data_IF_240171999029
#
_entry.id   IF_240171999029
#
_cell.length_a   1.000
_cell.length_b   1.000
_cell.length_c   1.000
_cell.angle_alpha   90.00
_cell.angle_beta   90.00
_cell.angle_gamma   90.00
#
_symmetry.space_group_name_H-M   'P 1'
#
loop_
_entity.id
_entity.type
_entity.pdbx_description
1 polymer ?
#
# COMPACT_ATOMS: atom_id res chain seq x y z
N UNK A 1 -19.21 7.34 -29.48
CA UNK A 1 -19.02 6.15 -28.56
C UNK A 1 -17.42 4.92 -28.45
N UNK A 2 -17.66 4.98 -29.78
CA UNK A 2 -16.67 3.02 -29.60
C UNK A 2 -15.30 3.84 -30.13
N UNK A 3 -15.03 5.60 -31.18
CA UNK A 3 -14.03 5.63 -31.11
C UNK A 3 -13.30 5.99 -29.44
N UNK A 4 -14.05 7.16 -28.64
CA UNK A 4 -14.00 7.25 -27.55
C UNK A 4 -13.16 6.44 -26.37
N UNK A 5 -13.98 4.90 -26.34
CA UNK A 5 -13.81 4.32 -25.37
C UNK A 5 -12.58 3.46 -26.51
N UNK A 6 -12.36 3.40 -27.31
CA UNK A 6 -10.55 2.72 -28.07
C UNK A 6 -9.14 4.24 -27.22
N UNK A 7 -9.82 5.51 -27.83
CA UNK A 7 -9.06 6.42 -27.10
C UNK A 7 -8.27 6.25 -25.47
N UNK A 8 -10.05 6.03 -24.95
CA UNK A 8 -9.65 5.52 -23.48
C UNK A 8 -8.95 4.49 -23.15
N UNK A 9 -9.03 3.43 -23.55
CA UNK A 9 -8.30 2.09 -24.00
C UNK A 9 -6.90 2.51 -24.23
N UNK A 10 -6.50 2.90 -25.07
CA UNK A 10 -5.29 3.06 -25.72
C UNK A 10 -4.12 4.31 -25.12
N UNK A 11 -4.98 5.11 -24.60
CA UNK A 11 -4.21 6.01 -23.41
C UNK A 11 -3.64 5.56 -22.46
N UNK A 12 -4.28 4.08 -21.97
CA UNK A 12 -4.22 3.13 -20.14
C UNK A 12 -2.88 2.27 -20.89
N UNK A 13 -3.27 1.87 -22.13
CA UNK A 13 -2.02 0.80 -22.77
C UNK A 13 -0.74 1.79 -23.26
N UNK A 14 -0.88 2.81 -23.75
CA UNK A 14 0.05 3.69 -23.75
C UNK A 14 1.26 3.68 -23.24
N UNK A 15 0.49 4.65 -21.77
CA UNK A 15 0.99 5.13 -20.73
C UNK A 15 1.86 3.67 -19.96
N UNK A 16 0.82 2.61 -19.72
CA UNK A 16 1.42 1.16 -19.05
C UNK A 16 2.70 0.69 -20.09
N UNK A 17 2.45 0.48 -21.34
CA UNK A 17 4.25 0.69 -22.20
C UNK A 17 5.17 1.78 -22.04
N UNK A 18 4.54 3.14 -22.04
CA UNK A 18 6.18 3.54 -21.26
C UNK A 18 6.66 3.36 -20.06
N UNK A 19 5.77 3.01 -18.94
CA UNK A 19 6.41 2.43 -17.67
C UNK A 19 6.91 0.81 -17.48
N UNK A 20 6.69 0.01 -18.58
CA UNK A 20 7.24 -1.74 -19.43
C UNK A 20 8.44 -1.21 -19.38
N UNK A 21 9.15 -0.19 -20.76
CA UNK A 21 9.89 0.53 -20.87
C UNK A 21 10.90 0.93 -19.99
N UNK A 22 10.48 2.18 -19.38
CA UNK A 22 10.85 2.39 -17.47
C UNK A 22 11.46 1.16 -16.85
N UNK A 23 10.57 0.11 -16.53
CA UNK A 23 11.19 -1.06 -15.38
C UNK A 23 11.80 -1.94 -16.42
N UNK A 24 11.94 -2.17 -17.61
CA UNK A 24 12.74 -2.95 -18.37
C UNK A 24 14.61 -2.19 -18.44
N UNK A 25 14.48 -0.65 -18.40
CA UNK A 25 15.81 -0.08 -18.26
C UNK A 25 15.89 -0.24 -16.82
N UNK A 26 15.19 0.03 -15.79
CA UNK A 26 15.36 -0.28 -14.56
C UNK A 26 16.31 -1.27 -14.39
N UNK A 27 15.82 -2.85 -14.64
CA UNK A 27 16.14 -3.89 -14.67
C UNK A 27 16.96 -4.32 -14.83
N UNK A 28 18.02 -3.33 -16.45
CA UNK A 28 19.21 -3.58 -16.59
C UNK A 28 20.48 -2.42 -15.64
N UNK A 29 19.91 -1.86 -15.14
CA UNK A 29 20.58 -0.91 -14.38
C UNK A 29 20.95 -1.81 -12.97
N UNK A 30 19.67 -2.56 -12.41
CA UNK A 30 19.83 -3.21 -11.30
C UNK A 30 20.24 -4.02 -11.10
N UNK A 31 20.99 -4.53 -10.17
CA UNK A 31 21.49 -6.48 -9.52
C UNK A 31 20.22 -7.06 -9.03
N UNK A 32 19.29 -6.58 -8.42
CA UNK A 32 18.07 -7.53 -7.75
C UNK A 32 16.61 -6.35 -8.23
N UNK A 33 15.71 -7.50 -8.51
CA UNK A 33 14.66 -6.57 -8.84
C UNK A 33 13.61 -6.16 -7.76
N UNK A 34 14.40 -5.99 -6.09
CA UNK A 34 14.16 -4.82 -5.31
C UNK A 34 14.30 -3.55 -5.77
N UNK A 35 15.70 -3.17 -6.57
CA UNK A 35 16.77 -1.93 -7.06
C UNK A 35 15.43 -1.53 -8.39
N UNK A 36 15.53 -2.61 -9.12
CA UNK A 36 14.65 -2.20 -10.79
C UNK A 36 12.91 -1.44 -10.12
N UNK A 37 12.75 -2.34 -8.96
CA UNK A 37 11.48 -1.89 -9.06
C UNK A 37 11.65 -0.25 -8.17
N UNK A 38 12.21 -0.11 -7.37
CA UNK A 38 12.65 0.91 -6.34
C UNK A 38 12.68 2.08 -8.19
N UNK A 39 13.61 2.12 -8.58
CA UNK A 39 14.11 3.16 -9.61
C UNK A 39 12.63 3.17 -10.41
N UNK A 40 11.95 1.97 -10.78
CA UNK A 40 10.87 2.13 -11.34
C UNK A 40 9.66 3.22 -11.12
N UNK A 41 9.40 2.71 -9.96
CA UNK A 41 8.21 3.43 -8.97
C UNK A 41 8.70 4.82 -8.38
N UNK A 42 10.25 5.57 -8.76
CA UNK A 42 10.57 6.56 -8.38
C UNK A 42 10.15 7.24 -9.63
N UNK A 43 10.54 7.13 -10.90
CA UNK A 43 10.13 7.19 -11.94
C UNK A 43 8.74 7.60 -12.27
N UNK A 44 7.75 6.62 -11.97
CA UNK A 44 6.36 6.57 -11.72
C UNK A 44 5.39 8.03 -10.50
N UNK A 45 6.63 8.14 -9.50
CA UNK A 45 6.07 8.67 -8.18
C UNK A 45 6.64 10.25 -9.32
N UNK A 46 7.84 10.64 -9.75
CA UNK A 46 8.07 11.71 -10.53
C UNK A 46 7.73 12.12 -11.73
N UNK A 47 6.80 11.55 -12.26
CA UNK A 47 5.92 11.82 -13.34
C UNK A 47 4.86 12.39 -13.03
N UNK A 48 4.15 11.68 -11.45
CA UNK A 48 2.98 12.22 -11.11
C UNK A 48 2.97 13.52 -10.58
N UNK A 49 3.99 13.57 -9.88
CA UNK A 49 4.27 14.89 -8.92
C UNK A 49 4.27 16.08 -9.96
N UNK A 50 4.83 15.88 -11.32
CA UNK A 50 5.23 16.61 -12.26
C UNK A 50 4.12 16.98 -12.92
N UNK A 51 2.78 15.72 -13.44
CA UNK A 51 1.83 16.38 -13.46
C UNK A 51 0.75 16.91 -12.21
N UNK A 52 0.86 16.33 -11.50
CA UNK A 52 0.01 17.75 -10.65
C UNK A 52 0.65 18.55 -10.17
N UNK A 53 1.77 19.38 -10.24
CA UNK A 53 2.59 20.88 -10.58
C UNK A 53 1.88 21.45 -11.66
N UNK A 54 2.10 20.43 -12.90
CA UNK A 54 1.23 21.28 -14.34
C UNK A 54 -0.63 21.36 -14.46
N UNK A 55 -0.84 20.70 -13.06
CA UNK A 55 -2.62 20.71 -13.13
C UNK A 55 -2.79 21.98 -12.12
N UNK A 56 -1.63 22.17 -11.13
CA UNK A 56 -2.14 23.37 -10.25
C UNK A 56 -1.14 24.83 -10.59
N UNK A 57 -0.47 24.63 -12.04
CA UNK A 57 0.09 26.15 -12.06
C UNK A 57 -0.27 26.61 -13.96
N UNK A 58 0.36 28.22 -13.61
CA UNK A 58 -0.19 28.19 -15.05
C UNK A 58 0.96 27.38 -16.06
N UNK A 59 2.07 26.62 -16.03
CA UNK A 59 2.93 26.35 -16.52
C UNK A 59 2.15 24.64 -17.31
N UNK A 60 1.02 24.71 -17.95
CA UNK A 60 0.61 23.77 -18.67
C UNK A 60 1.41 23.33 -19.50
N UNK A 61 2.13 23.36 -19.93
CA UNK A 61 3.97 22.14 -20.59
C UNK A 61 4.18 21.87 -20.52
N UNK A 62 4.36 21.68 -18.33
CA UNK A 62 4.52 20.66 -17.81
C UNK A 62 3.82 19.38 -18.29
N UNK A 63 2.49 19.21 -18.52
CA UNK A 63 1.58 17.91 -18.52
C UNK A 63 2.37 17.23 -19.55
N UNK A 64 2.91 17.83 -20.52
CA UNK A 64 3.38 17.41 -22.04
C UNK A 64 4.76 16.34 -21.43
N UNK A 65 5.78 16.78 -20.46
CA UNK A 65 6.74 16.12 -19.43
C UNK A 65 6.22 14.60 -19.64
N UNK A 66 4.91 14.42 -18.95
CA UNK A 66 4.39 13.34 -18.03
C UNK A 66 3.70 12.53 -18.80
N UNK A 67 3.88 10.82 -18.69
CA UNK A 67 3.56 9.65 -19.53
C UNK A 67 2.25 9.90 -19.67
N UNK A 68 2.04 10.44 -18.03
CA UNK A 68 0.52 10.54 -17.37
C UNK A 68 -0.42 11.04 -18.22
N UNK A 69 0.27 12.56 -18.33
CA UNK A 69 -0.10 13.54 -18.60
C UNK A 69 -1.10 13.12 -20.12
N UNK A 70 0.49 12.50 -21.34
CA UNK A 70 -0.24 12.28 -22.47
C UNK A 70 -1.83 11.49 -22.68
N UNK A 71 -2.50 10.84 -21.53
CA UNK A 71 -3.77 10.25 -21.34
C UNK A 71 -4.15 11.30 -21.40
N UNK A 72 -4.52 12.17 -20.79
CA UNK A 72 -5.06 13.05 -20.63
C UNK A 72 -5.81 13.93 -22.06
N UNK A 73 -4.35 14.25 -22.62
CA UNK A 73 -4.33 15.10 -23.67
C UNK A 73 -5.08 14.45 -25.21
N UNK A 74 -5.15 12.91 -24.54
CA UNK A 74 -5.65 12.23 -25.91
C UNK A 74 -7.36 12.65 -25.80
N UNK A 75 -7.83 13.28 -25.02
CA UNK A 75 -9.16 14.06 -24.70
C UNK A 75 -10.12 12.88 -25.14
N UNK A 76 -10.69 11.48 -24.37
CA UNK A 76 -11.25 10.58 -24.78
C UNK A 76 -12.40 10.75 -24.54
N UNK A 77 -13.51 10.92 -25.76
CA UNK A 77 -15.31 11.20 -25.76
C UNK A 77 -15.41 12.70 -26.02
N UNK A 78 -14.17 13.29 -25.76
CA UNK A 78 -14.39 14.94 -25.89
C UNK A 78 -13.54 15.71 -26.74
N UNK A 79 -13.18 15.02 -28.55
CA UNK A 79 -12.37 15.45 -29.12
C UNK A 79 -11.51 15.09 -29.51
N UNK A 80 -11.05 13.61 -29.87
CA UNK A 80 -10.20 12.73 -29.92
C UNK A 80 -8.85 13.39 -30.68
N UNK A 81 -7.67 13.39 -29.78
CA UNK A 81 -6.88 14.05 -29.88
C UNK A 81 -5.60 12.61 -30.59
N UNK A 82 -5.84 11.72 -31.41
CA UNK A 82 -5.12 10.30 -32.19
C UNK A 82 -3.72 11.04 -32.37
N UNK A 83 -3.16 12.41 -32.25
CA UNK A 83 -1.49 12.56 -32.55
C UNK A 83 -1.06 12.14 -31.37
N UNK A 84 -1.72 12.27 -30.32
CA UNK A 84 -0.87 12.01 -28.80
C UNK A 84 -0.47 11.01 -28.48
N UNK A 85 -0.92 9.48 -29.32
CA UNK A 85 -0.23 8.49 -28.99
C UNK A 85 0.75 8.13 -29.70
N UNK A 86 1.15 8.82 -30.59
CA UNK A 86 2.97 9.26 -31.30
C UNK A 86 3.80 8.81 -30.08
N UNK A 87 3.46 10.29 -29.06
CA UNK A 87 4.45 9.97 -27.95
C UNK A 87 4.46 9.17 -27.05
N UNK A 88 3.77 8.46 -26.65
CA UNK A 88 3.91 6.99 -25.92
C UNK A 88 4.58 6.14 -26.51
N UNK A 89 4.23 6.11 -27.57
CA UNK A 89 5.02 4.61 -28.69
C UNK A 89 6.45 5.31 -28.64
N UNK A 90 6.21 6.25 -29.05
CA UNK A 90 8.51 6.79 -29.20
C UNK A 90 8.60 6.59 -28.25
N UNK A 91 8.01 7.04 -27.33
CA UNK A 91 8.80 6.92 -26.12
C UNK A 91 9.41 5.63 -25.64
N UNK A 92 8.26 4.61 -25.86
CA UNK A 92 8.35 2.90 -25.46
C UNK A 92 9.39 2.50 -26.17
N UNK A 93 9.05 3.13 -27.75
CA UNK A 93 10.22 2.35 -28.50
C UNK A 93 11.72 2.62 -27.71
N UNK A 94 11.86 4.04 -28.02
CA UNK A 94 13.40 4.39 -27.08
C UNK A 94 13.75 3.69 -26.08
N UNK A 95 12.94 3.63 -25.09
CA UNK A 95 13.04 3.15 -23.75
C UNK A 95 13.24 1.37 -23.79
N UNK A 96 12.63 0.87 -24.76
CA UNK A 96 13.05 -0.69 -25.02
C UNK A 96 13.99 -0.90 -25.88
N UNK A 97 14.61 -0.05 -26.32
CA UNK A 97 15.91 0.29 -27.34
C UNK A 97 16.98 0.51 -26.84
N UNK A 98 16.78 1.50 -25.80
CA UNK A 98 17.73 1.74 -24.66
C UNK A 98 17.86 0.59 -23.80
N UNK A 99 17.07 -0.31 -23.32
CA UNK A 99 17.20 -1.71 -22.51
C UNK A 99 17.76 -2.65 -23.22
N UNK A 100 17.66 -3.04 -24.36
CA UNK A 100 18.28 -3.80 -25.37
C UNK A 100 19.75 -3.08 -25.48
N UNK A 101 19.83 -1.89 -25.92
CA UNK A 101 21.71 -1.54 -26.12
C UNK A 101 22.31 -1.70 -24.60
N UNK A 102 21.63 -1.53 -23.39
CA UNK A 102 22.17 -1.63 -22.18
C UNK A 102 22.16 -3.56 -21.56
N UNK A 103 21.36 -4.37 -22.04
CA UNK A 103 21.89 -5.97 -22.52
C UNK A 103 23.02 -6.04 -22.89
N UNK A 104 23.52 -5.45 -23.57
CA UNK A 104 24.31 -5.86 -24.60
C UNK A 104 26.04 -5.89 -23.60
N UNK A 105 25.52 -4.46 -22.44
CA UNK A 105 26.94 -4.29 -21.73
C UNK A 105 27.05 -5.04 -19.90
N UNK A 106 25.97 -5.46 -20.21
CA UNK A 106 25.77 -6.35 -18.41
C UNK A 106 26.36 -7.78 -18.60
N UNK A 107 26.80 -7.96 -17.47
CA UNK A 107 27.46 -9.16 -17.12
C UNK A 107 26.53 -9.91 -16.52
N UNK A 108 26.31 -11.30 -17.10
CA UNK A 108 25.66 -12.35 -16.26
C UNK A 108 25.61 -12.14 -14.83
N UNK A 109 24.24 -11.78 -14.52
CA UNK A 109 24.61 -11.87 -12.47
C UNK A 109 24.86 -10.28 -11.98
N UNK A 110 25.24 -9.55 -12.71
CA UNK A 110 25.57 -7.95 -12.42
C UNK A 110 24.74 -6.79 -12.94
N UNK A 111 24.53 -6.32 -11.89
CA UNK A 111 23.33 -4.72 -12.20
C UNK A 111 24.66 -3.58 -12.60
N UNK A 112 24.53 -2.98 -13.98
CA UNK A 112 25.11 -1.62 -14.10
C UNK A 112 26.18 -0.80 -13.34
N UNK A 113 24.98 -0.67 -12.11
CA UNK A 113 25.11 -0.17 -10.89
C UNK A 113 26.01 -1.22 -10.28
N UNK A 114 26.77 -0.79 -10.09
CA UNK A 114 28.21 -1.41 -8.68
C UNK A 114 27.29 -1.49 -7.37
N UNK A 115 27.44 -2.76 -7.04
CA UNK A 115 26.77 -2.67 -5.57
C UNK A 115 28.03 -2.22 -4.66
N UNK A 116 27.23 -1.67 -3.36
CA UNK A 116 28.41 -1.27 -2.50
C UNK A 116 28.75 -2.32 -1.43
N UNK A 117 30.09 -2.43 -1.52
CA UNK A 117 30.21 -3.77 -0.44
C UNK A 117 29.72 -3.76 1.16
N UNK A 118 29.23 -2.68 0.94
CA UNK A 118 28.69 -2.13 2.77
C UNK A 118 29.46 -1.68 3.81
N UNK A 119 29.42 -1.77 4.79
CA UNK A 119 30.86 -1.23 5.54
C UNK A 119 31.66 -2.53 6.05
N UNK A 120 33.15 -2.53 6.04
CA UNK A 120 33.91 -3.48 6.43
C UNK A 120 33.23 -4.45 7.75
N UNK A 121 32.56 -3.35 8.61
CA UNK A 121 32.31 -3.99 10.52
C UNK A 121 30.79 -3.79 10.04
N UNK A 122 30.14 -4.42 10.69
CA UNK A 122 29.18 -4.59 11.29
C UNK A 122 28.30 -3.29 12.71
N UNK A 123 27.24 -2.91 12.03
CA UNK A 123 27.19 -1.86 13.17
C UNK A 123 26.72 -2.55 14.12
N UNK A 124 27.13 -1.95 15.79
CA UNK A 124 27.23 -2.34 16.93
C UNK A 124 25.77 -2.80 17.36
N UNK A 125 25.00 -1.94 16.29
CA UNK A 125 23.40 -2.48 16.48
C UNK A 125 22.51 -3.74 16.11
N UNK A 126 23.61 -4.17 15.41
CA UNK A 126 22.99 -5.59 14.56
C UNK A 126 23.21 -6.63 15.53
N UNK A 127 23.78 -6.37 16.55
CA UNK A 127 23.76 -7.53 17.47
C UNK A 127 22.47 -8.18 17.94
N UNK A 128 21.47 -7.98 17.77
CA UNK A 128 20.27 -8.38 17.72
C UNK A 128 19.40 -9.30 16.82
N UNK A 129 18.68 -10.14 16.40
CA UNK A 129 17.76 -10.93 15.24
C UNK A 129 16.84 -9.70 14.92
N UNK A 130 16.33 -8.92 15.82
CA UNK A 130 15.21 -7.36 15.61
C UNK A 130 15.97 -6.72 15.04
N UNK A 131 16.90 -6.39 14.97
CA UNK A 131 17.76 -5.32 14.80
C UNK A 131 17.70 -5.51 13.05
N UNK A 132 18.31 -6.83 12.95
CA UNK A 132 18.33 -7.22 11.48
C UNK A 132 17.02 -7.28 10.98
N UNK A 133 16.02 -7.79 11.36
CA UNK A 133 14.78 -7.82 10.72
C UNK A 133 14.69 -6.26 10.77
N UNK A 134 14.37 -5.44 11.13
CA UNK A 134 14.31 -3.90 11.00
C UNK A 134 14.74 -3.89 9.67
N UNK A 135 16.45 -3.79 9.78
CA UNK A 135 17.38 -3.66 8.85
C UNK A 135 16.73 -3.65 7.38
N UNK A 136 16.15 -4.95 7.60
CA UNK A 136 15.88 -5.81 6.63
C UNK A 136 14.12 -5.15 6.26
N UNK A 137 13.87 -4.29 7.10
CA UNK A 137 11.95 -3.99 6.50
C UNK A 137 11.98 -2.62 6.38
N UNK A 138 12.76 -1.76 6.88
CA UNK A 138 12.99 -0.43 6.54
C UNK A 138 12.74 -0.17 5.69
N UNK A 139 13.10 -0.40 4.36
CA UNK A 139 13.27 -0.07 2.85
C UNK A 139 11.71 0.27 2.47
N UNK A 140 10.74 -1.10 2.96
CA UNK A 140 9.66 -1.43 2.44
C UNK A 140 8.67 -0.72 3.23
N UNK A 141 9.02 -0.57 4.73
CA UNK A 141 8.09 0.40 5.55
C UNK A 141 8.74 1.77 4.78
N UNK A 142 8.96 2.54 5.06
CA UNK A 142 9.45 3.80 4.28
C UNK A 142 8.60 4.09 2.40
N UNK A 143 8.48 2.76 1.53
CA UNK A 143 7.77 2.97 0.68
C UNK A 143 6.57 2.90 1.06
N UNK A 144 5.97 1.91 1.74
CA UNK A 144 4.53 2.03 2.47
C UNK A 144 4.02 3.77 3.19
N UNK A 145 5.13 3.95 3.84
CA UNK A 145 4.96 5.04 4.46
C UNK A 145 4.94 6.18 3.71
N UNK A 146 5.19 5.95 2.73
CA UNK A 146 5.33 7.30 1.71
C UNK A 146 4.08 7.30 0.62
N UNK A 147 3.56 5.78 0.21
CA UNK A 147 2.18 5.30 -0.16
C UNK A 147 1.22 5.98 0.73
N UNK A 148 1.31 5.71 1.71
CA UNK A 148 0.18 5.92 3.24
C UNK A 148 0.13 7.49 3.11
N UNK A 149 1.45 8.15 3.37
CA UNK A 149 1.14 9.52 3.20
C UNK A 149 0.41 10.41 2.59
N UNK A 150 0.92 10.11 1.09
CA UNK A 150 0.05 10.35 -0.02
C UNK A 150 -1.63 9.88 0.31
N UNK A 151 -1.95 9.04 0.57
CA UNK A 151 -3.31 8.56 0.63
C UNK A 151 -4.11 9.43 1.87
N UNK A 152 -3.53 9.33 3.12
CA UNK A 152 -4.21 10.59 3.76
C UNK A 152 -3.96 11.66 3.59
N UNK A 153 -3.16 12.55 2.79
CA UNK A 153 -3.59 13.49 2.42
C UNK A 153 -4.01 14.28 1.24
N UNK A 154 -4.51 13.01 0.15
CA UNK A 154 -5.66 13.19 -0.27
C UNK A 154 -6.96 13.03 0.30
N UNK A 155 -6.95 11.75 0.94
CA UNK A 155 -8.55 11.96 1.80
C UNK A 155 -8.69 12.84 2.58
N UNK A 156 -7.60 13.64 3.27
CA UNK A 156 -7.94 14.46 4.28
C UNK A 156 -8.55 16.11 3.53
N UNK A 157 -7.68 15.78 2.03
CA UNK A 157 -8.13 16.91 1.20
C UNK A 157 -9.95 16.96 0.37
N UNK A 158 -10.08 15.40 0.28
CA UNK A 158 -11.73 15.26 -0.50
C UNK A 158 -12.49 15.58 0.98
N UNK A 159 -12.26 14.71 2.22
CA UNK A 159 -13.20 15.18 3.07
C UNK A 159 -13.47 16.28 3.53
N UNK A 160 -12.68 17.22 3.46
CA UNK A 160 -13.23 19.09 3.56
C UNK A 160 -13.86 19.53 2.14
N UNK A 161 -13.63 19.00 0.84
CA UNK A 161 -14.05 19.19 0.15
C UNK A 161 -15.93 18.88 -0.36
N UNK A 162 -15.93 17.81 0.29
CA UNK A 162 -17.60 17.27 0.38
C UNK A 162 -18.24 17.99 1.24
N UNK A 163 -17.52 18.92 2.41
CA UNK A 163 -18.30 19.60 3.52
C UNK A 163 -18.71 20.99 2.67
N UNK A 164 -17.89 21.51 1.83
CA UNK A 164 -17.96 22.65 0.95
C UNK A 164 -19.29 22.97 -0.26
N UNK A 165 -19.04 21.79 -0.77
CA UNK A 165 -20.20 21.01 -1.90
C UNK A 165 -21.84 21.07 -1.34
N UNK A 166 -21.69 20.91 -0.30
CA UNK A 166 -23.10 20.73 0.73
C UNK A 166 -23.63 22.01 1.04
N UNK A 167 -22.79 22.94 1.12
CA UNK A 167 -22.90 24.30 1.34
C UNK A 167 -23.81 25.27 0.68
N UNK A 168 -23.21 24.77 -0.45
CA UNK A 168 -24.05 26.16 -2.00
C UNK A 168 -24.82 25.45 -2.97
N UNK A 169 -26.07 24.69 -2.17
CA UNK A 169 -27.48 24.17 -2.53
C UNK A 169 -28.29 24.14 -1.93
N UNK A 170 -28.98 24.55 -1.62
CA UNK A 170 -30.62 24.84 -0.73
C UNK A 170 -31.14 23.43 -0.86
N UNK A 171 -31.50 23.19 -2.35
CA UNK A 171 -32.20 21.77 -2.36
C UNK A 171 -31.08 20.55 -1.55
N UNK A 172 -30.15 20.26 -2.01
CA UNK A 172 -28.85 19.44 -1.57
C UNK A 172 -28.76 19.14 -0.47
N UNK A 173 -28.88 20.76 0.10
CA UNK A 173 -29.14 21.11 1.88
C UNK A 173 -29.91 20.48 2.85
N UNK A 174 -31.14 20.21 2.47
CA UNK A 174 -32.14 19.62 2.54
C UNK A 174 -32.08 18.16 2.63
N UNK A 175 -31.88 17.58 1.83
CA UNK A 175 -31.78 15.97 1.07
C UNK A 175 -30.76 15.45 2.32
N UNK A 176 -29.30 16.11 2.02
CA UNK A 176 -28.25 15.81 3.11
C UNK A 176 -28.97 16.26 4.96
N UNK A 177 -29.71 16.66 5.11
CA UNK A 177 -30.35 17.07 6.55
C UNK A 177 -31.53 15.83 6.94
N UNK A 178 -32.37 15.70 5.98
CA UNK A 178 -32.65 14.27 6.02
C UNK A 178 -32.05 12.82 6.23
N UNK A 179 -30.60 12.73 5.74
CA UNK A 179 -29.86 11.84 5.71
C UNK A 179 -28.53 11.61 6.91
N UNK A 180 -29.10 11.87 7.85
CA UNK A 180 -28.28 12.85 9.11
C UNK A 180 -27.37 13.91 9.09
N UNK A 181 -27.15 14.71 7.67
CA UNK A 181 -26.59 15.90 8.00
C UNK A 181 -24.96 15.57 7.41
N UNK A 182 -24.36 17.08 7.54
CA UNK A 182 -23.07 17.09 6.59
C UNK A 182 -21.66 16.09 7.62
N UNK A 183 -22.06 16.45 8.76
CA UNK A 183 -21.36 15.76 9.39
C UNK A 183 -21.01 14.08 9.36
N UNK A 184 -22.11 13.41 9.40
CA UNK A 184 -22.73 12.17 9.20
C UNK A 184 -21.85 11.77 7.77
N UNK A 185 -22.45 12.58 6.83
CA UNK A 185 -21.63 12.40 5.74
C UNK A 185 -20.38 12.02 5.31
N UNK A 186 -19.59 12.93 6.13
CA UNK A 186 -18.20 13.39 5.82
C UNK A 186 -17.30 11.98 6.53
N UNK A 187 -17.90 11.51 8.71
CA UNK A 187 -17.92 10.50 8.78
C UNK A 187 -17.51 9.36 8.33
N UNK A 188 -19.04 8.80 6.98
CA UNK A 188 -19.36 7.73 6.67
C UNK A 188 -17.81 7.57 5.68
N UNK A 189 -17.77 9.00 4.68
CA UNK A 189 -16.51 8.45 3.75
C UNK A 189 -15.49 8.88 4.65
N UNK A 190 -15.21 9.42 5.59
CA UNK A 190 -13.99 9.14 6.58
C UNK A 190 -13.55 7.60 7.27
N UNK A 191 -14.55 6.97 7.50
CA UNK A 191 -15.14 5.41 8.46
C UNK A 191 -14.87 4.80 7.54
N UNK A 192 -14.84 4.91 5.94
CA UNK A 192 -14.96 4.22 4.67
C UNK A 192 -13.30 3.78 4.20
N UNK A 193 -12.67 5.20 4.12
CA UNK A 193 -11.53 5.55 3.67
C UNK A 193 -10.75 5.16 4.59
N UNK A 194 -10.74 5.22 6.26
CA UNK A 194 -9.68 4.08 6.66
C UNK A 194 -9.88 2.74 6.93
N UNK A 195 -10.87 2.28 6.50
CA UNK A 195 -11.28 0.61 6.36
C UNK A 195 -10.55 0.13 5.13
N UNK A 196 -10.66 1.26 3.95
CA UNK A 196 -9.98 0.86 2.66
C UNK A 196 -8.46 1.16 3.09
N UNK A 197 -7.53 2.16 3.93
CA UNK A 197 -6.81 2.18 4.51
C UNK A 197 -5.84 1.04 5.47
N UNK A 198 -6.85 0.28 6.25
CA UNK A 198 -6.54 -0.84 7.37
C UNK A 198 -5.99 -1.88 6.17
N UNK A 199 -6.73 -2.14 5.12
CA UNK A 199 -6.74 -3.01 4.04
C UNK A 199 -5.57 -3.06 3.46
N UNK A 200 -5.03 -1.59 2.86
CA UNK A 200 -3.92 -1.61 2.27
C UNK A 200 -2.24 -1.42 3.40
N UNK A 201 -2.74 -1.18 4.47
CA UNK A 201 -1.78 -1.97 5.77
C UNK A 201 -1.56 -3.54 5.97
N UNK A 202 -2.77 -4.16 5.72
CA UNK A 202 -2.72 -5.59 6.01
C UNK A 202 -1.86 -5.70 4.68
N UNK A 203 -2.03 -5.53 3.64
CA UNK A 203 -1.00 -5.90 2.65
C UNK A 203 0.33 -5.53 2.90
N UNK A 204 1.08 -4.45 3.19
CA UNK A 204 2.40 -4.40 3.66
C UNK A 204 2.24 -5.99 4.92
N UNK A 205 0.98 -5.91 5.83
CA UNK A 205 1.60 -7.00 6.97
C UNK A 205 1.92 -8.76 5.81
N UNK A 206 1.00 -8.58 5.27
CA UNK A 206 1.12 -9.69 3.90
C UNK A 206 3.04 -10.13 3.91
N UNK A 207 3.23 -9.04 2.92
CA UNK A 207 4.45 -8.46 2.45
C UNK A 207 5.59 -8.82 3.38
N UNK A 208 5.11 -8.12 4.72
CA UNK A 208 6.17 -8.13 5.54
C UNK A 208 6.52 -9.59 6.17
N UNK A 209 5.25 -10.52 6.12
CA UNK A 209 5.29 -12.01 6.91
C UNK A 209 6.53 -12.45 5.55
N UNK A 210 5.88 -12.65 4.42
CA UNK A 210 6.80 -13.68 3.20
C UNK A 210 7.97 -12.83 3.11
N UNK A 211 8.63 -11.89 3.73
CA UNK A 211 9.79 -12.06 4.08
C UNK A 211 10.30 -13.24 4.61
N UNK A 212 9.98 -13.37 5.39
CA UNK A 212 10.60 -14.36 6.57
C UNK A 212 10.28 -15.79 5.80
N UNK A 213 9.60 -16.26 4.75
CA UNK A 213 9.59 -17.34 3.69
C UNK A 213 10.82 -16.95 3.13
N UNK A 214 10.81 -15.68 2.05
CA UNK A 214 12.16 -15.21 1.44
C UNK A 214 13.33 -15.36 2.07
N UNK A 215 13.53 -15.06 3.41
CA UNK A 215 14.66 -15.79 3.99
C UNK A 215 14.94 -17.24 3.97
N UNK A 216 13.94 -18.02 4.53
CA UNK A 216 13.84 -19.50 4.25
C UNK A 216 14.59 -19.76 2.89
N UNK A 217 13.59 -19.50 2.14
CA UNK A 217 13.63 -20.60 0.89
C UNK A 217 14.98 -19.53 0.12
N UNK A 218 15.71 -18.66 0.41
CA UNK A 218 16.70 -18.27 -0.12
C UNK A 218 18.32 -18.59 0.66
N UNK A 219 17.98 -19.77 1.62
CA UNK A 219 19.13 -20.36 2.26
C UNK A 219 19.94 -19.68 3.34
N UNK A 220 19.32 -18.15 3.80
CA UNK A 220 19.60 -17.20 4.43
C UNK A 220 19.42 -17.32 6.11
N UNK A 221 18.46 -18.31 6.33
CA UNK A 221 17.78 -18.66 7.40
C UNK A 221 18.51 -19.93 8.43
N UNK A 222 19.85 -20.43 7.80
CA UNK A 222 20.24 -21.40 8.00
C UNK A 222 21.76 -21.03 8.75
N UNK A 223 22.54 -20.00 8.25
CA UNK A 223 23.57 -19.31 8.52
C UNK A 223 23.01 -18.86 10.01
N UNK A 224 21.85 -18.10 10.24
CA UNK A 224 21.33 -17.64 11.05
C UNK A 224 21.51 -18.53 12.19
N UNK A 225 20.63 -19.13 12.02
CA UNK A 225 19.95 -20.42 13.18
C UNK A 225 20.95 -21.53 13.77
N UNK A 226 22.33 -21.48 12.80
CA UNK A 226 23.71 -21.50 12.90
C UNK A 226 24.36 -21.03 14.41
N UNK A 227 24.04 -19.72 14.45
CA UNK A 227 24.49 -18.99 15.35
C UNK A 227 23.64 -19.27 16.95
N UNK A 228 23.83 -18.50 17.98
CA UNK A 228 22.79 -18.58 19.40
C UNK A 228 21.67 -17.90 18.90
N UNK A 229 21.15 -17.51 17.78
CA UNK A 229 19.66 -17.69 17.63
C UNK A 229 18.93 -18.48 17.68
N UNK A 230 18.08 -18.73 18.69
CA UNK A 230 17.00 -20.11 18.52
C UNK A 230 15.89 -19.63 17.20
N UNK A 231 15.17 -20.10 16.73
CA UNK A 231 13.94 -20.26 15.39
C UNK A 231 12.82 -19.89 16.03
N UNK A 232 12.63 -19.69 17.47
CA UNK A 232 11.20 -18.90 17.96
C UNK A 232 11.41 -17.30 18.29
N UNK A 233 12.80 -16.73 18.31
CA UNK A 233 13.08 -16.00 18.80
C UNK A 233 13.43 -14.65 17.02
N UNK A 234 13.82 -15.36 16.48
CA UNK A 234 13.83 -15.04 15.13
C UNK A 234 12.60 -15.08 14.55
N UNK A 235 11.47 -16.06 14.81
CA UNK A 235 10.31 -15.32 14.10
C UNK A 235 9.56 -14.40 14.94
N UNK A 236 9.60 -14.13 16.46
CA UNK A 236 9.25 -13.22 16.91
C UNK A 236 9.74 -11.90 16.37
N UNK A 237 10.91 -11.66 16.07
CA UNK A 237 11.35 -10.80 15.99
C UNK A 237 11.10 -10.33 14.54
N UNK A 238 10.71 -10.68 13.70
CA UNK A 238 10.18 -10.40 12.01
C UNK A 238 8.60 -10.16 12.15
N UNK A 239 7.96 -10.85 13.64
CA UNK A 239 6.49 -10.17 13.87
C UNK A 239 6.17 -9.17 14.63
N UNK A 240 7.42 -9.03 15.39
CA UNK A 240 7.67 -7.64 16.46
C UNK A 240 7.55 -6.46 15.70
N UNK A 241 8.61 -6.37 14.42
CA UNK A 241 8.92 -5.67 13.05
C UNK A 241 7.81 -5.58 12.66
N UNK A 242 6.81 -6.58 11.91
CA UNK A 242 6.06 -6.14 11.63
C UNK A 242 4.49 -5.84 12.26
N UNK A 243 4.05 -5.85 13.40
CA UNK A 243 3.45 -5.54 13.95
C UNK A 243 3.64 -3.90 14.38
N UNK A 244 4.68 -3.44 14.66
CA UNK A 244 5.83 -2.18 14.96
C UNK A 244 5.13 -1.77 13.27
N UNK A 245 5.37 -1.89 12.33
CA UNK A 245 5.72 -1.05 10.61
C UNK A 245 4.07 -0.98 10.52
N UNK A 246 2.95 -1.84 11.10
CA UNK A 246 1.80 -1.62 10.78
C UNK A 246 0.85 -0.59 11.82
N UNK A 247 1.43 -0.50 12.61
CA UNK A 247 1.28 0.55 13.68
C UNK A 247 1.61 1.98 13.34
N UNK A 248 3.04 2.55 12.69
CA UNK A 248 3.78 3.12 12.23
C UNK A 248 2.58 3.64 10.84
N UNK A 249 2.28 2.55 10.15
CA UNK A 249 1.85 3.06 8.72
C UNK A 249 0.15 4.01 9.42
N UNK A 250 -0.48 2.89 10.20
CA UNK A 250 -1.75 3.29 10.38
C UNK A 250 -2.04 4.94 11.20
N UNK A 251 -0.71 4.83 12.23
CA UNK A 251 -0.74 6.26 13.11
C UNK A 251 0.00 7.50 11.90
N UNK A 252 0.84 7.16 11.15
CA UNK A 252 1.48 7.75 9.88
C UNK A 252 -0.18 8.66 8.92
N UNK A 253 -0.72 7.62 8.67
CA UNK A 253 -1.80 7.78 7.66
C UNK A 253 -3.00 8.64 8.48
N UNK A 254 -3.45 8.26 9.93
CA UNK A 254 -4.43 9.17 10.05
C UNK A 254 -3.89 10.20 10.74
N UNK A 255 -2.58 10.45 11.35
CA UNK A 255 -2.05 11.93 11.42
C UNK A 255 -2.09 12.84 10.31
N UNK A 256 -1.95 12.21 9.35
CA UNK A 256 -1.70 12.85 7.58
C UNK A 256 -3.22 13.57 7.20
N UNK A 257 -4.51 12.55 7.23
CA UNK A 257 -5.93 12.26 7.39
C UNK A 257 -6.16 14.06 8.57
N UNK A 258 -5.70 13.78 9.49
CA UNK A 258 -6.52 14.15 10.79
C UNK A 258 -5.62 15.36 10.86
N UNK A 259 -4.66 16.12 10.12
CA UNK A 259 -3.87 17.46 10.04
C UNK A 259 -4.45 18.09 8.92
N UNK A 260 -4.73 17.20 7.53
CA UNK A 260 -5.15 17.85 6.35
C UNK A 260 -6.40 18.43 6.76
N UNK A 261 -7.47 17.55 7.04
CA UNK A 261 -9.24 17.86 7.32
C UNK A 261 -9.15 19.14 8.30
N UNK A 262 -8.48 18.90 9.52
CA UNK A 262 -8.47 19.22 10.82
C UNK A 262 -8.08 20.80 10.23
N UNK A 263 -7.12 21.41 9.66
CA UNK A 263 -6.73 22.54 9.31
C UNK A 263 -7.96 23.02 8.51
N UNK A 264 -8.51 22.42 7.77
CA UNK A 264 -9.17 22.67 6.76
C UNK A 264 -10.87 23.18 7.51
N UNK A 265 -11.55 22.47 8.40
CA UNK A 265 -12.16 22.93 9.16
C UNK A 265 -12.01 23.64 10.07
N UNK A 266 -10.56 24.55 10.31
CA UNK A 266 -10.36 25.00 11.49
C UNK A 266 -10.08 23.82 13.10
N UNK A 267 -10.50 22.59 12.81
CA UNK A 267 -11.12 21.91 13.93
C UNK A 267 -9.79 21.07 14.20
N UNK A 268 -8.42 21.43 14.57
CA UNK A 268 -7.28 20.43 14.55
C UNK A 268 -7.23 19.54 15.87
N UNK A 269 -7.69 20.03 17.05
CA UNK A 269 -7.63 19.89 17.83
C UNK A 269 -8.34 18.44 18.05
N UNK A 270 -9.87 18.53 17.94
CA UNK A 270 -10.74 17.58 17.41
C UNK A 270 -10.21 16.01 16.51
N UNK A 271 -9.93 16.68 15.49
CA UNK A 271 -10.04 16.22 14.41
C UNK A 271 -8.79 14.96 14.59
N UNK A 272 -7.50 15.66 14.89
CA UNK A 272 -6.20 14.99 15.11
C UNK A 272 -6.42 13.49 15.45
N UNK A 273 -7.02 13.64 16.66
CA UNK A 273 -7.18 12.52 17.81
C UNK A 273 -8.46 11.50 17.13
N UNK A 274 -8.88 11.51 16.59
CA UNK A 274 -9.88 11.57 15.89
C UNK A 274 -9.75 10.71 14.85
N UNK A 275 -8.88 11.42 14.01
CA UNK A 275 -8.74 10.31 12.82
C UNK A 275 -7.62 9.43 12.95
N UNK A 276 -6.48 9.69 13.82
CA UNK A 276 -5.97 8.64 14.72
C UNK A 276 -6.29 7.48 15.47
N UNK A 277 -7.50 7.95 16.15
CA UNK A 277 -8.24 6.71 16.91
C UNK A 277 -8.77 5.78 15.98
N UNK A 278 -9.67 6.54 14.50
CA UNK A 278 -9.95 5.35 13.72
C UNK A 278 -9.10 4.87 13.04
N UNK A 279 -7.86 5.57 12.69
CA UNK A 279 -6.89 4.54 11.87
C UNK A 279 -6.29 3.32 12.49
N UNK A 280 -5.72 3.77 13.75
CA UNK A 280 -5.81 2.51 14.70
C UNK A 280 -6.58 1.62 15.28
N UNK A 281 -7.46 1.98 15.15
CA UNK A 281 -8.21 0.90 15.87
C UNK A 281 -8.43 -0.42 14.35
N UNK A 282 -8.34 0.18 13.36
CA UNK A 282 -8.27 -1.22 12.41
C UNK A 282 -7.39 -1.63 12.63
N UNK A 283 -6.05 -1.66 13.73
CA UNK A 283 -5.28 -2.64 13.93
C UNK A 283 -4.91 -3.65 14.15
N UNK A 284 -5.87 -4.11 15.09
CA UNK A 284 -6.49 -5.94 14.92
C UNK A 284 -6.65 -6.59 14.41
N UNK A 285 -7.55 -5.97 13.48
CA UNK A 285 -7.92 -6.35 11.74
C UNK A 285 -6.59 -6.89 11.00
N UNK A 286 -5.91 -5.99 10.86
CA UNK A 286 -4.76 -5.92 10.44
C UNK A 286 -3.54 -6.96 10.67
N UNK A 287 -3.62 -6.89 12.19
CA UNK A 287 -2.61 -8.32 12.83
C UNK A 287 -3.83 -9.68 13.18
N UNK A 288 -4.72 -9.81 12.57
CA UNK A 288 -5.29 -10.98 12.56
C UNK A 288 -5.10 -11.64 11.04
N UNK A 289 -4.55 -10.82 9.78
CA UNK A 289 -4.12 -11.22 8.21
C UNK A 289 -2.38 -11.16 8.49
N UNK A 290 -2.32 -10.77 9.32
CA UNK A 290 -0.96 -10.98 9.56
C UNK A 290 -0.43 -12.43 9.86
N UNK A 291 -1.17 -12.20 11.32
CA UNK A 291 -1.14 -13.72 11.76
C UNK A 291 -1.24 -15.30 11.48
N UNK A 292 -2.91 -14.84 10.22
CA UNK A 292 -3.01 -15.94 9.65
C UNK A 292 -1.66 -16.10 8.28
N UNK A 293 -1.83 -15.18 7.97
CA UNK A 293 -0.68 -15.38 6.66
C UNK A 293 1.00 -16.43 7.16
N UNK A 294 1.13 -15.73 8.64
CA UNK A 294 2.59 -16.30 9.37
C UNK A 294 1.88 -17.66 9.69
N UNK A 295 0.57 -18.42 10.25
CA UNK A 295 -0.23 -19.35 9.97
C UNK A 295 0.33 -20.39 9.15
N UNK A 296 -0.37 -19.52 8.38
CA UNK A 296 0.07 -20.91 6.65
C UNK A 296 1.44 -20.65 6.31
N UNK A 297 2.30 -19.81 6.53
CA UNK A 297 3.82 -19.80 6.29
C UNK A 297 4.37 -20.82 7.18
N UNK A 298 3.61 -21.06 8.43
CA UNK A 298 4.70 -22.04 9.60
C UNK A 298 4.36 -23.68 9.20
N UNK A 299 2.76 -23.47 8.95
CA UNK A 299 2.49 -24.65 8.50
C UNK A 299 2.72 -25.59 7.10
N UNK A 300 2.76 -24.55 5.91
CA UNK A 300 3.23 -24.70 5.11
C UNK A 300 3.65 -23.77 4.22
N UNK A 301 5.26 -23.91 4.33
CA UNK A 301 5.81 -22.48 3.56
C UNK A 301 5.35 -21.93 2.31
N UNK A 302 4.94 -23.15 1.39
CA UNK A 302 4.37 -22.96 -0.20
C UNK A 302 2.85 -22.17 -0.10
N UNK A 303 2.26 -22.41 1.08
CA UNK A 303 1.15 -21.70 1.17
C UNK A 303 1.12 -20.75 1.47
N UNK A 304 2.52 -19.72 1.98
CA UNK A 304 2.68 -18.20 2.71
C UNK A 304 2.13 -17.28 1.78
N UNK A 305 1.95 -17.65 -0.23
CA UNK A 305 1.29 -16.66 -0.77
C UNK A 305 0.26 -16.13 -1.16
N UNK A 306 -0.76 -17.62 -0.12
CA UNK A 306 -2.25 -17.68 -0.02
C UNK A 306 -2.41 -16.16 0.87
N UNK A 307 -1.58 -16.48 1.28
CA UNK A 307 -2.32 -14.82 2.36
C UNK A 307 -2.40 -13.76 1.59
N UNK A 308 -1.83 -13.68 0.42
CA UNK A 308 -2.30 -12.39 -0.65
C UNK A 308 -4.33 -12.98 -1.07
N UNK A 309 -4.62 -14.28 -1.18
CA UNK A 309 -5.71 -14.73 -1.15
C UNK A 309 -6.82 -14.59 -0.06
N UNK A 310 -6.24 -14.40 0.79
CA UNK A 310 -6.74 -14.34 2.42
C UNK A 310 -6.90 -12.60 2.51
N UNK A 311 -5.90 -12.01 2.10
CA UNK A 311 -6.18 -10.48 1.89
C UNK A 311 -7.63 -10.16 0.49
N UNK A 312 -7.26 -10.36 -0.48
CA UNK A 312 -8.04 -10.35 -1.73
C UNK A 312 -9.54 -10.76 -1.22
N UNK A 313 -10.02 -12.09 -0.77
CA UNK A 313 -11.09 -12.49 -0.23
C UNK A 313 -11.50 -11.03 0.75
N UNK A 314 -10.76 -10.69 1.83
CA UNK A 314 -11.17 -9.36 2.94
C UNK A 314 -11.86 -8.01 2.10
N UNK A 315 -10.73 -8.05 0.90
CA UNK A 315 -11.18 -7.09 0.30
C UNK A 315 -12.59 -7.04 -0.23
N UNK A 316 -12.87 -8.37 -1.50
CA UNK A 316 -14.10 -8.33 -1.98
C UNK A 316 -15.04 -8.50 -1.07
N UNK A 317 -15.01 -8.95 0.23
CA UNK A 317 -16.26 -8.93 1.12
C UNK A 317 -16.13 -7.84 1.88
N UNK A 318 -15.26 -6.87 2.10
CA UNK A 318 -15.83 -5.28 2.64
C UNK A 318 -16.24 -4.63 1.33
N UNK A 319 -15.94 -4.83 -0.09
CA UNK A 319 -15.96 -3.88 -0.88
C UNK A 319 -17.06 -3.94 -1.37
N UNK A 320 -17.73 -5.29 -1.92
CA UNK A 320 -17.95 -5.81 -2.81
C UNK A 320 -19.54 -6.35 -2.67
N UNK A 321 -19.07 -7.41 -1.04
CA UNK A 321 -20.29 -7.88 -0.29
C UNK A 321 -21.18 -7.17 -0.42
N UNK A 322 -21.34 -6.18 0.30
CA UNK A 322 -22.67 -5.15 0.34
C UNK A 322 -23.35 -4.66 -1.09
N UNK A 323 -22.38 -4.68 -2.02
CA UNK A 323 -22.86 -4.40 -3.27
C UNK A 323 -23.99 -5.46 -3.73
N UNK A 324 -23.69 -6.85 -3.34
CA UNK A 324 -24.22 -7.80 -3.70
C UNK A 324 -25.15 -8.37 -2.90
N UNK A 325 -25.28 -7.90 -2.00
CA UNK A 325 -26.36 -7.98 -0.41
C UNK A 325 -26.51 -9.33 -0.16
N UNK A 326 -24.60 -9.75 -0.12
CA UNK A 326 -24.30 -11.15 0.99
C UNK A 326 -24.93 -11.56 1.84
N UNK A 327 -25.03 -12.36 2.39
CA UNK A 327 -25.57 -12.61 4.27
C UNK A 327 -24.22 -12.49 4.84
N UNK A 328 -25.07 -11.34 5.98
CA UNK A 328 -24.34 -10.91 7.20
C UNK A 328 -23.11 -12.60 7.65
N UNK A 329 -23.36 -13.62 7.55
CA UNK A 329 -22.45 -14.97 8.33
C UNK A 329 -21.11 -14.43 7.05
N UNK A 330 -21.13 -14.52 5.81
CA UNK A 330 -20.31 -14.71 5.29
C UNK A 330 -19.40 -13.51 5.13
N UNK A 331 -20.31 -12.13 5.12
CA UNK A 331 -18.98 -10.97 5.61
C UNK A 331 -18.47 -10.90 7.03
N UNK A 332 -19.13 -11.55 7.89
CA UNK A 332 -18.43 -11.82 9.42
C UNK A 332 -17.25 -12.34 9.11
N UNK A 333 -16.58 -13.33 8.29
CA UNK A 333 -15.66 -14.30 7.70
C UNK A 333 -14.31 -12.71 7.73
N UNK A 334 -14.80 -11.80 7.24
CA UNK A 334 -13.82 -10.69 7.35
C UNK A 334 -13.37 -10.01 8.59
N UNK A 335 -12.15 -9.57 9.15
CA UNK A 335 -12.01 -9.31 10.26
C UNK A 335 -12.02 -7.89 10.00
N UNK A 336 -12.57 -7.51 9.33
CA UNK A 336 -12.74 -5.81 9.19
C UNK A 336 -13.97 -5.40 9.03
N UNK A 337 -15.05 -6.54 9.11
CA UNK A 337 -16.24 -6.14 9.27
C UNK A 337 -16.45 -6.10 10.63
N UNK A 338 -15.85 -6.36 11.76
CA UNK A 338 -16.00 -6.21 13.19
C UNK A 338 -15.24 -5.36 13.95
N UNK A 339 -14.19 -4.44 13.36
CA UNK A 339 -14.08 -3.28 13.15
C UNK A 339 -14.55 -1.61 13.39
N UNK A 340 -15.43 -0.85 14.69
CA UNK A 340 -15.90 -0.31 14.73
C UNK A 340 -15.47 1.34 13.33
N UNK A 341 -16.62 1.31 12.97
CA UNK A 341 -16.65 2.34 11.90
C UNK A 341 -16.70 3.80 12.26
N UNK A 342 -15.48 4.03 12.75
CA UNK A 342 -15.12 5.17 13.50
C UNK A 342 -14.60 6.37 12.25
N UNK A 343 -15.02 7.52 12.18
CA UNK A 343 -15.00 8.21 13.48
C UNK A 343 -16.88 8.08 13.36
N UNK A 344 -17.35 7.87 12.43
CA UNK A 344 -18.72 8.32 12.70
C UNK A 344 -19.69 7.06 13.31
N UNK A 345 -19.42 5.96 14.23
CA UNK A 345 -19.92 4.87 14.82
C UNK A 345 -19.56 4.98 16.20
N UNK A 346 -19.81 4.47 17.53
CA UNK A 346 -19.67 4.15 18.90
C UNK A 346 -18.92 3.51 19.16
N UNK A 347 -17.64 3.81 19.68
CA UNK A 347 -16.16 3.32 19.89
C UNK A 347 -16.81 2.03 20.80
N UNK A 348 -16.22 0.49 20.32
CA UNK A 348 -17.13 -0.40 21.63
C UNK A 348 -15.29 -1.69 21.83
N UNK A 349 -15.00 -1.68 22.91
CA UNK A 349 -13.81 -2.08 23.45
C UNK A 349 -13.67 -3.95 22.52
N UNK A 350 -14.48 -4.26 22.71
CA UNK A 350 -15.06 -5.35 22.82
C UNK A 350 -14.60 -6.24 21.40
N UNK A 351 -15.09 -5.61 20.51
CA UNK A 351 -14.75 -6.30 19.10
C UNK A 351 -13.04 -6.61 19.03
N UNK A 352 -12.50 -5.11 19.13
CA UNK A 352 -10.92 -4.64 19.22
C UNK A 352 -10.07 -5.70 20.56
N UNK A 353 -10.80 -6.05 21.39
CA UNK A 353 -10.07 -6.94 22.26
C UNK A 353 -10.46 -8.36 21.43
N UNK A 354 -11.80 -8.95 21.18
CA UNK A 354 -11.41 -10.28 20.41
C UNK A 354 -10.59 -10.19 19.35
N UNK A 355 -10.56 -9.50 18.59
CA UNK A 355 -9.67 -9.52 17.09
C UNK A 355 -7.93 -10.10 17.74
N UNK A 356 -7.62 -8.58 18.70
CA UNK A 356 -6.33 -8.97 19.21
C UNK A 356 -6.27 -10.23 19.91
N UNK A 357 -6.92 -10.82 20.56
CA UNK A 357 -6.94 -12.42 20.90
C UNK A 357 -7.02 -13.04 19.80
N UNK A 358 -7.68 -12.87 19.04
CA UNK A 358 -7.32 -13.88 17.78
C UNK A 358 -6.35 -13.79 17.18
N UNK A 359 -5.67 -12.70 16.93
CA UNK A 359 -4.33 -12.22 16.33
C UNK A 359 -3.42 -13.17 17.05
N UNK A 360 -3.31 -12.85 18.62
CA UNK A 360 -2.62 -13.60 19.32
C UNK A 360 -2.38 -15.52 19.00
N UNK A 361 -3.80 -16.03 19.07
CA UNK A 361 -4.22 -17.30 19.73
C UNK A 361 -3.27 -17.79 17.92
N UNK A 362 -3.68 -17.19 17.12
CA UNK A 362 -3.01 -17.66 15.41
C UNK A 362 -1.47 -16.97 15.25
N UNK A 363 -0.58 -16.39 16.30
CA UNK A 363 0.48 -16.16 15.84
C UNK A 363 1.41 -17.44 17.03
N UNK A 364 0.36 -17.96 17.91
CA UNK A 364 0.88 -18.63 18.74
C UNK A 364 0.63 -20.06 18.06
N UNK A 365 -0.70 -20.25 17.44
CA UNK A 365 -0.39 -21.48 16.61
C UNK A 365 0.72 -21.72 15.42
N UNK A 366 1.15 -20.16 14.88
CA UNK A 366 2.11 -20.12 13.57
C UNK A 366 3.41 -21.00 14.38
N UNK A 367 3.40 -20.08 15.51
CA UNK A 367 4.84 -20.08 16.58
C UNK A 367 4.99 -22.09 16.94
N UNK A 368 4.11 -22.35 17.19
CA UNK A 368 3.92 -23.67 17.65
C UNK A 368 4.14 -24.49 16.24
N UNK A 369 3.59 -24.14 15.39
CA UNK A 369 3.76 -25.34 13.87
C UNK A 369 5.10 -25.05 13.98
N UNK A 370 5.82 -23.84 13.64
CA UNK A 370 7.22 -23.45 12.93
C UNK A 370 8.25 -24.14 13.98
N UNK A 371 8.27 -24.15 15.22
CA UNK A 371 8.84 -25.04 16.04
C UNK A 371 8.76 -25.82 15.87
N UNK A 372 8.21 -26.86 15.20
CA UNK A 372 7.79 -28.57 15.00
C UNK A 372 8.87 -28.60 13.96
N UNK A 373 8.21 -27.83 12.95
CA UNK A 373 8.47 -27.79 11.15
C UNK A 373 9.79 -27.78 11.22
N UNK A 374 10.53 -29.21 9.95
CA UNK A 374 11.79 -29.49 9.54
C UNK A 374 12.08 -27.53 8.97
N UNK A 375 13.06 -26.97 8.84
CA UNK A 375 13.63 -25.66 8.19
C UNK A 375 14.56 -26.64 7.19
N UNK A 376 14.11 -26.38 5.62
CA UNK A 376 15.15 -26.16 4.38
C UNK A 376 14.40 -26.26 3.49
#
# INVERSE_FOLDING_TARGET
>A
PAAGAAALGLSWFGSGLVFAGVAAVAAQLAETSRTANGLAFTVLGAAYLLRAAADAGAAHWLSWLSPIGWAQHMRPCAGEQWAVLLLPLAASVLLIAAAYALTGRRDLGAGLLASSLGPETAAPSLRSPLALSWRLQRGTLLGWSAGLLVYGLVVGGIAAGAGDLAGDNAAIADDIRRLGGQQDLTDALLATAMGIMGLFVAAYAVQSVQRLRAEESGGRLEPVLATAVGRIRWAVSGLAVTAAGTAVLLALAGIAVGTVHGARTHDLAGQLPRQLGAALAQLPSVWVIAAATFLLFAVLPRAASAGWAVLTICLLLGQVGPLLDLPQAVLDVSPFTHTPKLPGADFSVLPLAALTFAAAALAAAGLTAFRRRDIG
#
